data_IF_207090684215
#
_entry.id   IF_207090684215
#
_cell.length_a   1.000
_cell.length_b   1.000
_cell.length_c   1.000
_cell.angle_alpha   90.00
_cell.angle_beta   90.00
_cell.angle_gamma   90.00
#
_symmetry.space_group_name_H-M   'P 1'
#
loop_
_entity.id
_entity.type
_entity.pdbx_description
1 polymer ?
#
# COMPACT_ATOMS: atom_id res chain seq x y z
N UNK A 1 -4.05 -12.49 41.11
CA UNK A 1 -4.92 -11.89 39.71
C UNK A 1 -4.17 -12.26 38.87
N UNK A 2 -4.40 -13.19 37.63
CA UNK A 2 -3.62 -13.89 36.62
C UNK A 2 -3.02 -13.02 35.09
N UNK A 3 -1.43 -12.51 35.83
CA UNK A 3 -0.36 -12.00 34.62
C UNK A 3 -1.03 -12.21 33.18
N UNK A 4 -1.30 -13.87 33.01
CA UNK A 4 -1.23 -14.48 31.57
C UNK A 4 -2.10 -13.50 30.54
N UNK A 5 -3.41 -12.70 31.32
CA UNK A 5 -4.60 -12.21 31.02
C UNK A 5 -3.84 -10.52 29.72
N UNK A 6 -3.32 -10.04 30.69
CA UNK A 6 -2.75 -8.67 30.30
C UNK A 6 -1.39 -9.04 28.90
N UNK A 7 -1.32 -10.22 29.55
CA UNK A 7 0.08 -10.41 28.06
C UNK A 7 -0.46 -10.61 26.79
N UNK A 8 -1.71 -11.39 26.79
CA UNK A 8 -2.63 -11.62 26.10
C UNK A 8 -3.38 -10.28 24.91
N UNK A 9 -3.62 -9.29 25.97
CA UNK A 9 -4.41 -8.47 25.44
C UNK A 9 -3.43 -7.49 24.18
N UNK A 10 -2.28 -7.12 25.06
CA UNK A 10 -0.87 -6.48 24.52
C UNK A 10 -0.98 -7.08 23.49
N UNK A 11 0.08 -8.34 23.01
CA UNK A 11 0.02 -8.84 21.63
C UNK A 11 -1.51 -9.23 20.78
N UNK A 12 -2.41 -8.75 21.20
CA UNK A 12 -3.78 -8.74 20.27
C UNK A 12 -3.78 -7.25 19.77
N UNK A 13 -3.25 -6.29 20.89
CA UNK A 13 -3.60 -4.66 20.45
C UNK A 13 -2.60 -4.44 19.51
N UNK A 14 -1.08 -5.05 19.70
CA UNK A 14 0.14 -5.23 18.79
C UNK A 14 -0.43 -5.37 17.74
N UNK A 15 -0.77 -6.66 17.04
CA UNK A 15 -0.65 -7.23 15.98
C UNK A 15 -1.92 -6.28 15.35
N UNK A 16 -3.03 -5.88 15.93
CA UNK A 16 -4.43 -4.89 15.53
C UNK A 16 -3.36 -3.39 14.64
N UNK A 17 -2.47 -3.33 15.37
CA UNK A 17 -1.72 -1.84 15.32
C UNK A 17 -1.10 -2.06 14.00
N UNK A 18 -0.24 -2.75 14.06
CA UNK A 18 0.64 -3.73 12.60
C UNK A 18 -0.23 -3.21 11.67
N UNK A 19 -1.29 -4.04 11.33
CA UNK A 19 -2.06 -4.15 10.57
C UNK A 19 -2.91 -3.00 10.13
N UNK A 20 -3.30 -1.94 11.02
CA UNK A 20 -3.96 -0.60 11.00
C UNK A 20 -2.60 0.53 9.71
N UNK A 21 -1.41 -0.17 10.63
CA UNK A 21 -0.57 0.82 10.10
C UNK A 21 -0.02 0.30 8.63
N UNK A 22 -0.14 -0.76 8.00
CA UNK A 22 0.25 -1.57 6.72
C UNK A 22 -0.81 -1.18 6.03
N UNK A 23 -2.34 -1.23 5.93
CA UNK A 23 -3.13 -0.20 5.62
C UNK A 23 -3.12 1.03 5.04
N UNK A 24 -2.77 1.86 6.35
CA UNK A 24 -2.37 3.44 5.92
C UNK A 24 -1.17 3.61 4.99
N UNK A 25 0.01 2.87 4.98
CA UNK A 25 0.89 2.73 4.07
C UNK A 25 0.45 2.45 2.65
N UNK A 26 -0.63 1.28 2.46
CA UNK A 26 -1.12 0.80 1.16
C UNK A 26 -2.10 2.11 0.77
N UNK A 27 -2.69 2.91 1.19
CA UNK A 27 -3.32 4.28 0.81
C UNK A 27 -2.94 5.49 0.34
N UNK A 28 -1.39 5.55 1.18
CA UNK A 28 -0.45 6.49 0.30
C UNK A 28 0.19 6.62 -0.83
N UNK A 29 0.56 4.73 -1.05
CA UNK A 29 0.78 4.20 -2.26
C UNK A 29 -0.36 4.60 -3.02
N UNK A 30 -1.44 4.02 -3.22
CA UNK A 30 -2.58 4.56 -3.81
C UNK A 30 -2.47 5.65 -4.26
N UNK A 31 -2.89 6.72 -3.23
CA UNK A 31 -2.92 8.17 -3.82
C UNK A 31 -1.65 8.80 -4.49
N UNK A 32 -0.15 8.02 -3.96
CA UNK A 32 0.47 8.56 -5.16
C UNK A 32 0.46 7.84 -6.44
N UNK A 33 0.32 6.72 -6.65
CA UNK A 33 0.15 6.38 -8.05
C UNK A 33 -1.32 7.46 -9.32
N UNK A 34 -2.33 7.28 -7.88
CA UNK A 34 -3.48 8.80 -8.92
C UNK A 34 -2.69 9.66 -8.97
N UNK A 35 -1.90 10.33 -8.21
CA UNK A 35 -1.48 11.46 -8.28
C UNK A 35 0.00 11.74 -9.51
N UNK A 36 0.64 10.61 -9.60
CA UNK A 36 1.73 10.62 -10.31
C UNK A 36 1.67 9.30 -10.89
N UNK A 37 1.18 9.23 -12.09
CA UNK A 37 0.84 7.82 -13.28
C UNK A 37 1.88 7.57 -13.63
N UNK A 38 2.91 8.72 -14.01
CA UNK A 38 4.16 8.71 -15.44
C UNK A 38 5.21 8.83 -14.10
N UNK A 39 5.34 9.43 -12.68
CA UNK A 39 6.46 8.83 -11.86
C UNK A 39 7.74 7.43 -12.10
N UNK A 40 8.48 7.68 -12.44
CA UNK A 40 9.69 6.50 -12.71
C UNK A 40 10.37 6.01 -11.44
N UNK A 41 9.86 5.30 -10.82
CA UNK A 41 10.50 4.67 -9.72
C UNK A 41 12.10 3.81 -9.60
N UNK A 42 13.18 4.09 -9.43
CA UNK A 42 14.31 3.40 -9.14
C UNK A 42 13.99 2.28 -8.30
N UNK A 43 13.91 0.99 -8.84
CA UNK A 43 13.90 -0.28 -8.16
C UNK A 43 15.70 -1.13 -8.26
N UNK A 44 15.86 -1.80 -7.54
CA UNK A 44 16.75 -2.45 -7.36
C UNK A 44 16.93 -4.08 -7.90
N UNK A 45 17.05 -4.11 -8.64
CA UNK A 45 16.97 -5.58 -9.01
C UNK A 45 18.00 -6.88 -8.56
N UNK A 46 18.32 -7.32 -7.94
CA UNK A 46 18.77 -8.54 -7.44
C UNK A 46 19.23 -9.54 -8.72
N UNK A 47 19.98 -9.55 -9.13
CA UNK A 47 20.49 -10.40 -10.79
C UNK A 47 21.52 -11.43 -10.28
N UNK A 48 21.24 -11.98 -8.88
CA UNK A 48 22.35 -13.06 -7.96
C UNK A 48 23.65 -12.53 -7.46
N UNK A 49 24.73 -11.87 -7.99
CA UNK A 49 25.87 -11.32 -7.78
C UNK A 49 25.92 -9.90 -8.00
N UNK A 50 25.06 -9.53 -8.69
CA UNK A 50 24.83 -7.99 -9.08
C UNK A 50 23.66 -7.41 -8.80
N UNK A 51 23.40 -6.19 -8.83
CA UNK A 51 22.25 -5.64 -7.83
C UNK A 51 22.54 -4.24 -9.29
N UNK A 52 21.58 -4.18 -10.17
CA UNK A 52 21.20 -3.13 -11.11
C UNK A 52 19.91 -2.65 -10.51
N UNK A 53 19.98 -0.89 -11.09
CA UNK A 53 19.32 -0.34 -10.95
C UNK A 53 18.44 -0.12 -11.98
N UNK A 54 17.41 -0.10 -12.25
CA UNK A 54 16.43 -0.53 -13.02
C UNK A 54 15.67 1.07 -12.98
N UNK A 55 15.10 2.18 -13.76
CA UNK A 55 13.85 2.80 -13.45
C UNK A 55 12.84 1.92 -14.16
N UNK A 56 11.63 1.99 -13.37
CA UNK A 56 10.05 1.34 -14.15
C UNK A 56 9.50 2.21 -13.72
N UNK A 57 8.29 2.14 -15.00
CA UNK A 57 7.09 3.41 -15.08
C UNK A 57 6.12 2.64 -12.94
N UNK A 58 5.86 3.78 -12.20
CA UNK A 58 5.22 3.97 -11.33
C UNK A 58 4.02 3.10 -10.97
N UNK A 59 3.09 3.29 -11.96
CA UNK A 59 1.57 2.45 -12.49
C UNK A 59 1.89 0.75 -12.54
N UNK A 60 3.33 0.54 -13.78
CA UNK A 60 3.86 -0.83 -13.62
C UNK A 60 4.07 -1.66 -12.44
N UNK A 61 5.05 -1.19 -11.36
CA UNK A 61 5.28 -1.37 -9.98
C UNK A 61 4.05 -1.59 -8.83
N UNK A 62 3.58 -0.68 -9.35
CA UNK A 62 2.73 -0.62 -7.67
C UNK A 62 1.58 -1.23 -8.49
N UNK A 63 1.14 -1.36 -9.57
CA UNK A 63 -0.06 -2.10 -10.30
C UNK A 63 0.26 -3.67 -10.17
N UNK A 64 1.68 -4.15 -10.01
CA UNK A 64 2.14 -5.94 -10.14
C UNK A 64 1.94 -6.42 -8.61
N UNK A 65 2.46 -4.96 -7.48
CA UNK A 65 2.80 -4.95 -6.19
C UNK A 65 1.06 -5.08 -5.98
N UNK A 66 -0.09 -4.45 -6.25
CA UNK A 66 -1.52 -4.57 -5.69
C UNK A 66 -2.04 -5.64 -6.38
N UNK A 67 -2.36 -6.33 -7.77
CA UNK A 67 -2.85 -7.67 -8.00
C UNK A 67 -1.97 -9.16 -7.22
N UNK A 68 -0.71 -8.92 -6.67
CA UNK A 68 0.05 -9.71 -6.05
C UNK A 68 -1.05 -9.66 -4.39
N UNK A 69 -1.22 -8.66 -3.81
CA UNK A 69 -1.89 -8.75 -2.75
C UNK A 69 -3.44 -8.89 -2.97
N UNK A 70 -4.15 -9.08 -4.30
CA UNK A 70 -5.31 -9.67 -4.48
C UNK A 70 -4.94 -11.30 -4.61
N UNK A 71 -4.11 -11.68 -5.22
CA UNK A 71 -3.54 -13.50 -5.24
C UNK A 71 -3.22 -13.57 -4.12
N UNK A 72 -2.54 -13.35 -3.06
CA UNK A 72 -2.33 -13.54 -1.96
C UNK A 72 -3.77 -13.69 -0.89
N UNK A 73 -4.17 -12.68 -0.94
CA UNK A 73 -5.77 -12.29 -0.29
C UNK A 73 -6.29 -13.99 -0.85
N UNK A 74 -6.75 -14.15 -1.57
CA UNK A 74 -6.81 -16.15 -1.99
C UNK A 74 -6.15 -17.06 -1.81
N UNK A 75 -5.00 -16.81 -1.84
CA UNK A 75 -4.31 -18.01 -1.86
C UNK A 75 -3.45 -18.05 -0.32
N UNK A 76 -3.91 -17.31 0.77
CA UNK A 76 -2.97 -16.98 1.67
C UNK A 76 -3.27 -17.62 3.10
N UNK A 77 -3.82 -18.29 3.05
CA UNK A 77 -3.91 -18.83 4.11
C UNK A 77 -2.24 -19.40 4.80
N UNK A 78 -1.61 -19.79 3.95
CA UNK A 78 -0.10 -20.34 3.66
C UNK A 78 0.65 -19.41 3.99
N UNK A 79 0.98 -17.99 3.81
CA UNK A 79 1.75 -16.89 4.24
C UNK A 79 1.68 -16.31 5.61
N UNK A 80 0.97 -16.66 6.63
CA UNK A 80 1.48 -15.96 8.11
C UNK A 80 0.50 -15.13 8.30
N UNK A 81 0.16 -13.97 9.17
CA UNK A 81 -0.83 -13.22 9.97
C UNK A 81 -0.60 -11.91 9.02
N UNK A 82 -0.72 -11.84 7.70
CA UNK A 82 -0.90 -10.57 6.94
C UNK A 82 -2.26 -10.68 6.44
N UNK A 83 -2.54 -9.04 6.91
CA UNK A 83 -3.67 -8.72 6.72
C UNK A 83 -4.13 -8.22 5.71
N UNK A 84 -4.05 -9.22 3.66
CA UNK A 84 -4.17 -8.67 2.45
C UNK A 84 -5.50 -7.62 2.44
N UNK A 85 -6.80 -8.30 3.03
CA UNK A 85 -7.67 -7.04 2.55
C UNK A 85 -7.73 -6.26 3.18
N UNK A 86 -7.00 -5.47 4.44
CA UNK A 86 -6.44 -4.36 4.99
C UNK A 86 -5.51 -3.69 3.60
N UNK A 87 -4.58 -4.10 3.28
CA UNK A 87 -3.59 -3.35 2.24
C UNK A 87 -4.75 -3.01 1.27
N UNK A 88 -5.70 -3.91 0.12
CA UNK A 88 -6.61 -3.92 -0.86
C UNK A 88 -7.52 -2.70 -0.25
N UNK A 89 -8.37 -2.51 0.71
CA UNK A 89 -8.82 -1.88 1.19
C UNK A 89 -8.27 -0.43 1.46
N UNK A 90 -7.25 -0.27 1.96
CA UNK A 90 -6.35 1.08 1.73
C UNK A 90 -6.14 1.66 0.64
N UNK A 91 -5.46 0.72 -0.24
CA UNK A 91 -4.96 1.00 -1.67
C UNK A 91 -5.61 1.74 -2.45
N UNK A 92 -7.39 0.59 -2.47
CA UNK A 92 -8.15 1.64 -2.96
C UNK A 92 -8.70 3.09 -2.70
N UNK A 93 -9.08 2.50 -0.94
CA UNK A 93 -9.10 3.98 -0.70
C UNK A 93 -8.06 4.95 -0.94
N UNK A 94 -7.35 5.26 -0.90
CA UNK A 94 -6.09 5.75 -1.58
C UNK A 94 -6.07 6.62 -2.43
N UNK A 95 -6.43 5.35 -3.73
CA UNK A 95 -6.67 5.40 -5.09
C UNK A 95 -7.44 6.88 -5.38
N UNK A 96 -8.84 6.44 -5.18
CA UNK A 96 -10.13 7.06 -5.09
C UNK A 96 -9.97 8.43 -4.46
N UNK A 97 -9.39 8.30 -3.25
CA UNK A 97 -8.84 9.93 -2.97
C UNK A 97 -7.72 10.81 -3.88
N UNK A 98 -6.84 10.13 -3.80
CA UNK A 98 -6.24 11.08 -4.71
C UNK A 98 -6.42 11.51 -6.15
N UNK A 99 -7.70 10.64 -6.54
CA UNK A 99 -8.39 11.08 -8.13
C UNK A 99 -9.04 12.57 -7.56
N UNK A 100 -9.74 11.70 -6.57
CA UNK A 100 -10.36 13.07 -5.90
C UNK A 100 -9.85 14.41 -5.64
N UNK A 101 -8.51 14.06 -5.20
CA UNK A 101 -7.36 15.37 -4.80
C UNK A 101 -7.37 16.12 -6.11
N UNK A 102 -6.81 15.23 -7.27
CA UNK A 102 -6.55 15.93 -8.73
C UNK A 102 -7.40 16.49 -9.14
N UNK A 103 -8.80 16.09 -9.17
CA UNK A 103 -9.61 16.63 -9.70
C UNK A 103 -9.87 18.45 -9.14
N UNK A 104 -9.75 17.96 -7.42
CA UNK A 104 -10.20 19.39 -7.20
C UNK A 104 -8.92 20.32 -7.05
N UNK A 105 -8.06 20.11 -7.55
CA UNK A 105 -6.54 20.60 -7.24
C UNK A 105 -6.87 21.47 -9.07
N UNK A 106 -7.44 20.73 -9.86
CA UNK A 106 -6.99 20.99 -11.68
C UNK A 106 -8.74 22.40 -11.68
N UNK A 107 -9.60 22.18 -10.78
CA UNK A 107 -10.57 22.92 -10.50
C UNK A 107 -10.46 24.17 -10.00
N UNK A 108 -9.63 24.06 -8.94
CA UNK A 108 -9.35 25.47 -8.15
C UNK A 108 -8.10 26.15 -9.31
N UNK A 109 -7.19 25.47 -9.80
CA UNK A 109 -6.38 26.25 -10.82
C UNK A 109 -7.54 27.07 -12.06
N UNK A 110 -8.26 26.40 -12.67
CA UNK A 110 -9.38 27.19 -13.84
C UNK A 110 -10.18 28.26 -13.29
N UNK A 111 -10.52 28.33 -11.77
CA UNK A 111 -10.85 29.56 -11.28
C UNK A 111 -9.94 30.83 -10.84
N UNK A 112 -8.92 30.40 -10.91
CA UNK A 112 -8.09 31.32 -11.37
C UNK A 112 -7.30 32.57 -12.04
N UNK A 113 -8.11 31.87 -13.46
CA UNK A 113 -7.92 32.57 -15.01
C UNK A 113 -9.18 33.21 -15.16
#
# INVERSE_FOLDING_TARGET
MRPWRAASYRAGVSSCGAIAASGAVSALIGAYLALFPGARLGVVIPLGLFLEFVRAPAYLLIGVWAALQVVFAHIGPSFGMVAWWAHIGGFVFGLLYGVYVRAAIARRLRKRH
#
